data_IF_442969875732
#
_entry.id   IF_442969875732
#
_cell.length_a   1.000
_cell.length_b   1.000
_cell.length_c   1.000
_cell.angle_alpha   90.00
_cell.angle_beta   90.00
_cell.angle_gamma   90.00
#
_symmetry.space_group_name_H-M   'P 1'
#
loop_
_entity.id
_entity.type
_entity.pdbx_description
1 polymer ?
#
# COMPACT_ATOMS: atom_id res chain seq x y z
N UNK A 1 -1.87 19.43 -13.89
CA UNK A 1 -1.00 18.09 -14.55
C UNK A 1 -1.08 17.17 -13.28
N UNK A 2 -1.05 15.78 -14.29
CA UNK A 2 -0.75 14.57 -13.52
C UNK A 2 0.09 14.85 -12.48
N UNK A 3 0.04 14.19 -11.16
CA UNK A 3 1.00 14.41 -10.12
C UNK A 3 1.98 13.30 -10.10
N UNK A 4 2.96 12.91 -11.01
CA UNK A 4 4.07 11.33 -10.83
C UNK A 4 4.92 11.09 -10.07
N UNK A 5 4.00 9.66 -9.35
CA UNK A 5 4.08 9.29 -8.44
C UNK A 5 5.44 7.52 -8.97
N UNK A 6 6.40 8.00 -8.17
CA UNK A 6 7.25 7.01 -8.57
C UNK A 6 6.94 5.49 -7.72
N UNK A 7 7.17 4.74 -8.23
CA UNK A 7 6.77 3.11 -6.82
C UNK A 7 7.56 2.13 -7.34
N UNK A 8 8.72 1.87 -6.11
CA UNK A 8 9.48 0.48 -6.31
C UNK A 8 8.24 -0.65 -5.93
N UNK A 9 7.99 -1.79 -6.74
CA UNK A 9 7.58 -2.63 -6.14
C UNK A 9 8.57 -4.12 -6.21
N UNK A 10 9.03 -4.26 -5.22
CA UNK A 10 9.82 -5.61 -4.85
C UNK A 10 8.95 -6.86 -4.69
N UNK A 11 8.83 -7.82 -5.43
CA UNK A 11 8.51 -8.80 -5.23
C UNK A 11 9.89 -10.32 -5.31
N UNK A 12 9.14 -10.87 -3.98
CA UNK A 12 10.37 -11.88 -3.38
C UNK A 12 10.00 -12.77 -4.20
N UNK A 13 10.37 -14.07 -4.54
CA UNK A 13 10.36 -15.05 -5.52
C UNK A 13 9.72 -14.95 -6.79
N UNK A 14 9.57 -15.83 -7.63
CA UNK A 14 9.41 -15.96 -8.85
C UNK A 14 7.71 -15.78 -9.35
N UNK A 15 6.86 -15.97 -8.28
CA UNK A 15 5.07 -15.50 -8.65
C UNK A 15 5.04 -14.07 -9.61
N UNK A 16 4.68 -14.86 -10.70
CA UNK A 16 3.84 -13.67 -11.68
C UNK A 16 2.45 -12.87 -10.96
N UNK A 17 2.84 -11.36 -11.00
CA UNK A 17 1.81 -10.39 -10.19
C UNK A 17 1.30 -9.75 -11.13
N UNK A 18 1.52 -9.84 -12.50
CA UNK A 18 1.02 -8.83 -13.50
C UNK A 18 0.06 -8.36 -13.83
N UNK A 19 -1.44 -9.43 -13.11
CA UNK A 19 -2.86 -9.06 -13.30
C UNK A 19 -2.77 -8.07 -12.15
N UNK A 20 -2.43 -8.35 -10.97
CA UNK A 20 -2.62 -7.38 -9.99
C UNK A 20 -2.38 -6.02 -10.17
N UNK A 21 -0.64 -6.24 -10.32
CA UNK A 21 -0.20 -4.82 -10.61
C UNK A 21 -0.72 -4.13 -11.36
N UNK A 22 -1.03 -4.88 -12.63
CA UNK A 22 -2.15 -3.87 -14.01
C UNK A 22 -3.09 -3.13 -13.53
N UNK A 23 -3.60 -4.04 -13.17
CA UNK A 23 -5.19 -3.63 -12.26
C UNK A 23 -5.06 -2.45 -11.15
N UNK A 24 -4.22 -2.69 -10.16
CA UNK A 24 -4.01 -1.35 -9.55
C UNK A 24 -3.33 -0.49 -10.09
N UNK A 25 -2.73 -0.51 -11.12
CA UNK A 25 -2.07 1.01 -11.44
C UNK A 25 -3.27 1.35 -12.41
N UNK A 26 -4.08 0.89 -12.97
CA UNK A 26 -5.74 0.87 -14.13
C UNK A 26 -6.28 1.77 -12.85
N UNK A 27 -6.54 1.12 -12.06
CA UNK A 27 -7.85 1.68 -10.61
C UNK A 27 -6.70 2.95 -10.44
N UNK A 28 -5.95 3.39 -9.95
CA UNK A 28 -5.14 4.47 -9.25
C UNK A 28 -5.37 5.05 -10.36
N UNK A 29 -4.48 5.38 -11.66
CA UNK A 29 -4.45 6.16 -12.88
C UNK A 29 -6.40 6.55 -13.50
N UNK A 30 -6.87 5.39 -13.07
CA UNK A 30 -7.92 5.75 -13.19
C UNK A 30 -8.98 6.80 -13.01
N UNK A 31 -8.93 6.80 -11.27
CA UNK A 31 -9.76 7.69 -10.19
C UNK A 31 -9.01 8.58 -9.58
N UNK A 32 -7.88 8.82 -10.30
CA UNK A 32 -6.97 9.77 -9.31
C UNK A 32 -6.15 10.62 -10.19
N UNK A 33 -5.69 11.96 -10.24
CA UNK A 33 -5.41 12.29 -10.65
C UNK A 33 -2.86 12.25 -10.31
N UNK A 34 -3.42 10.98 -10.18
CA UNK A 34 -1.84 10.17 -10.33
C UNK A 34 -1.34 9.74 -11.44
N UNK A 35 -0.22 9.52 -11.76
CA UNK A 35 0.61 8.94 -12.71
C UNK A 35 1.07 7.73 -12.06
N UNK A 36 1.11 6.43 -12.39
CA UNK A 36 2.37 5.81 -11.58
C UNK A 36 3.37 4.94 -12.77
N UNK A 37 4.63 5.53 -12.30
CA UNK A 37 5.47 4.97 -12.78
C UNK A 37 6.58 3.91 -11.82
N UNK A 38 6.04 2.60 -12.30
CA UNK A 38 6.04 1.70 -10.99
C UNK A 38 7.51 1.23 -12.13
N UNK A 39 8.15 0.86 -10.86
CA UNK A 39 9.90 -0.25 -11.02
C UNK A 39 9.45 -1.20 -10.46
N UNK A 40 9.17 -2.47 -11.07
CA UNK A 40 9.61 -3.86 -10.69
C UNK A 40 10.91 -4.38 -10.34
N UNK A 41 11.13 -4.77 -9.16
CA UNK A 41 12.57 -5.35 -8.62
C UNK A 41 12.54 -6.58 -8.10
N UNK A 42 12.70 -7.83 -8.65
CA UNK A 42 12.49 -9.04 -8.05
C UNK A 42 14.06 -9.49 -7.20
N UNK A 43 13.80 -9.87 -6.32
CA UNK A 43 14.40 -10.39 -4.78
C UNK A 43 14.27 -11.98 -5.13
N UNK A 44 15.71 -12.59 -4.48
CA UNK A 44 15.10 -13.99 -4.12
C UNK A 44 14.44 -14.09 -3.24
N UNK A 45 13.48 -15.34 -3.05
CA UNK A 45 12.38 -15.64 -1.80
C UNK A 45 13.14 -15.05 -0.27
N UNK A 46 12.07 -14.94 0.40
CA UNK A 46 12.59 -14.31 1.88
C UNK A 46 12.64 -15.83 2.78
N UNK A 47 13.26 -15.93 3.40
CA UNK A 47 13.87 -17.16 4.31
C UNK A 47 13.49 -16.88 5.60
N UNK A 48 13.61 -15.86 6.14
CA UNK A 48 13.24 -14.88 7.32
C UNK A 48 12.05 -13.62 7.08
N UNK A 49 11.52 -13.99 7.94
CA UNK A 49 10.47 -12.82 8.64
C UNK A 49 9.84 -12.75 9.80
N UNK A 50 9.86 -11.04 9.84
CA UNK A 50 9.77 -10.36 11.36
C UNK A 50 8.48 -11.27 11.98
N UNK A 51 8.83 -11.44 13.27
CA UNK A 51 7.82 -11.85 14.23
C UNK A 51 7.52 -10.68 14.59
N UNK A 52 6.37 -10.06 14.63
CA UNK A 52 5.83 -9.05 15.69
C UNK A 52 4.72 -9.46 16.78
N UNK A 53 5.40 -9.12 17.80
CA UNK A 53 4.92 -9.16 19.39
C UNK A 53 3.52 -7.73 19.48
N UNK A 54 2.23 -8.30 19.26
CA UNK A 54 1.31 -7.25 19.08
C UNK A 54 0.74 -6.75 20.52
N UNK A 55 0.73 -5.21 20.96
CA UNK A 55 0.47 -4.92 22.12
C UNK A 55 -0.89 -5.33 22.49
N UNK A 56 -1.51 -5.41 21.32
CA UNK A 56 -3.18 -5.29 21.53
C UNK A 56 -3.82 -6.45 20.25
N UNK A 57 -3.18 -6.91 18.98
CA UNK A 57 -3.85 -7.82 18.01
C UNK A 57 -2.93 -8.95 18.24
N UNK A 58 -3.37 -9.89 17.19
CA UNK A 58 -2.71 -11.40 17.26
C UNK A 58 -1.01 -11.42 16.71
N UNK A 59 -0.05 -12.22 17.59
CA UNK A 59 1.09 -12.16 17.02
C UNK A 59 0.98 -12.71 15.45
N UNK A 60 2.30 -11.87 14.23
CA UNK A 60 1.87 -11.97 13.95
C UNK A 60 3.34 -11.85 12.68
N UNK A 61 3.43 -12.42 11.38
CA UNK A 61 4.47 -12.08 10.81
C UNK A 61 4.15 -10.97 9.65
N UNK A 62 5.64 -10.09 9.24
CA UNK A 62 5.79 -9.16 8.52
C UNK A 62 6.90 -8.79 7.65
N UNK A 63 7.06 -8.76 6.56
CA UNK A 63 8.37 -8.34 6.02
C UNK A 63 8.52 -6.95 6.61
N UNK A 64 9.90 -6.21 6.81
CA UNK A 64 10.03 -4.89 7.06
C UNK A 64 10.66 -4.21 6.36
N UNK A 65 11.01 -3.06 6.74
CA UNK A 65 12.25 -2.33 6.07
C UNK A 65 13.32 -3.27 6.14
N UNK A 66 13.92 -3.85 7.15
CA UNK A 66 14.68 -4.56 7.16
C UNK A 66 14.90 -5.27 6.09
N UNK A 67 13.90 -5.84 5.31
CA UNK A 67 13.96 -6.57 4.17
C UNK A 67 14.60 -6.09 3.12
N UNK A 68 13.95 -4.85 2.85
CA UNK A 68 14.16 -4.11 1.25
C UNK A 68 15.78 -3.77 0.59
N UNK A 69 16.15 -4.34 0.18
CA UNK A 69 17.26 -4.04 -1.11
C UNK A 69 17.32 -2.74 -1.32
N UNK A 70 17.89 -1.36 -0.21
CA UNK A 70 17.52 -0.24 -1.07
C UNK A 70 18.80 -0.20 -2.05
N UNK A 71 19.58 -0.96 -2.61
CA UNK A 71 20.66 -0.51 -3.44
C UNK A 71 20.24 -1.04 -4.99
N UNK A 72 18.96 -1.65 -4.72
CA UNK A 72 18.18 -1.98 -6.11
C UNK A 72 16.89 -0.84 -6.34
N UNK A 73 16.90 -0.05 -5.23
CA UNK A 73 15.64 1.24 -5.56
C UNK A 73 16.54 2.20 -6.61
N UNK A 74 15.49 2.79 -7.41
CA UNK A 74 16.35 4.40 -7.87
C UNK A 74 16.26 5.09 -6.44
N UNK A 75 17.30 6.20 -6.70
CA UNK A 75 17.07 6.94 -5.76
C UNK A 75 15.92 7.76 -5.24
N UNK A 76 14.93 7.76 -6.13
CA UNK A 76 13.44 9.16 -6.50
C UNK A 76 12.55 8.38 -6.11
N UNK A 77 12.32 6.73 -5.86
CA UNK A 77 11.18 6.03 -5.16
C UNK A 77 10.44 6.88 -4.21
N UNK A 78 9.54 7.20 -4.39
CA UNK A 78 8.54 7.68 -3.18
C UNK A 78 8.15 6.78 -2.06
N UNK A 79 7.57 5.51 -2.98
CA UNK A 79 7.12 4.47 -2.21
C UNK A 79 7.74 3.34 -2.59
N UNK A 80 7.81 2.42 -1.72
CA UNK A 80 8.28 0.98 -1.88
C UNK A 80 6.49 -0.11 -1.66
N UNK A 81 6.84 -0.99 -2.00
CA UNK A 81 5.68 -1.91 -1.69
C UNK A 81 6.20 -3.61 -1.81
N UNK A 82 6.66 -3.92 -0.50
CA UNK A 82 7.22 -5.43 -0.73
C UNK A 82 6.06 -6.48 -0.83
N UNK A 83 5.97 -7.05 -2.04
CA UNK A 83 5.59 -8.57 -2.07
C UNK A 83 5.85 -9.92 -1.84
N UNK A 84 5.53 -10.54 -0.99
CA UNK A 84 6.17 -11.41 -0.56
C UNK A 84 5.58 -12.93 0.01
N UNK A 85 6.11 -13.91 0.40
CA UNK A 85 4.88 -15.62 1.23
C UNK A 85 5.00 -15.67 2.59
N UNK A 86 4.36 -15.94 2.93
CA UNK A 86 4.36 -16.12 4.10
C UNK A 86 5.11 -17.58 4.32
N UNK A 87 6.15 -17.95 5.26
CA UNK A 87 6.39 -18.88 5.09
C UNK A 87 5.18 -19.78 6.06
N UNK A 88 5.89 -21.51 6.13
CA UNK A 88 4.90 -22.31 6.48
C UNK A 88 4.59 -22.58 7.92
N UNK A 89 3.74 -22.25 8.29
CA UNK A 89 3.10 -22.29 9.83
C UNK A 89 2.95 -20.99 10.30
N UNK A 90 3.28 -19.76 9.43
CA UNK A 90 3.07 -18.54 9.72
C UNK A 90 1.87 -17.59 9.46
N UNK A 91 1.45 -16.97 10.48
CA UNK A 91 -0.02 -16.18 10.77
C UNK A 91 0.59 -14.58 9.57
N UNK A 92 -0.16 -13.96 9.03
CA UNK A 92 0.19 -12.60 8.78
C UNK A 92 -0.69 -11.86 9.47
N UNK A 93 -0.21 -10.54 9.58
CA UNK A 93 -0.78 -9.37 10.02
C UNK A 93 -1.70 -9.37 9.04
N UNK A 94 -2.68 -8.84 9.87
CA UNK A 94 -4.26 -8.31 8.79
C UNK A 94 -4.02 -7.57 7.93
N UNK A 95 -4.33 -7.56 6.76
CA UNK A 95 -4.25 -6.85 5.54
C UNK A 95 -2.65 -6.40 5.11
N UNK A 96 -1.64 -6.35 5.81
CA UNK A 96 -0.70 -6.20 5.47
C UNK A 96 -0.13 -4.75 6.27
N UNK A 97 1.07 -4.38 6.61
CA UNK A 97 0.95 -4.39 8.08
C UNK A 97 1.53 -2.68 8.08
N UNK A 98 1.09 -1.61 7.12
CA UNK A 98 0.65 -0.30 7.18
C UNK A 98 -0.40 0.69 8.01
N UNK A 99 0.19 0.35 9.86
CA UNK A 99 -0.85 0.97 10.11
C UNK A 99 -0.50 2.70 10.70
N UNK A 100 -0.94 3.19 9.52
CA UNK A 100 -0.26 5.05 9.65
C UNK A 100 0.71 5.50 10.27
N UNK A 101 0.63 7.00 10.52
CA UNK A 101 1.82 7.61 10.70
C UNK A 101 2.47 7.40 11.80
N UNK A 102 1.48 6.77 13.27
CA UNK A 102 1.80 6.09 14.52
C UNK A 102 2.52 4.71 14.55
N UNK A 103 1.93 4.19 13.31
CA UNK A 103 2.85 3.13 13.80
C UNK A 103 3.22 2.04 12.42
N UNK A 104 3.13 3.13 11.22
CA UNK A 104 3.98 3.05 9.97
C UNK A 104 5.52 2.87 10.48
N UNK A 105 6.05 1.98 9.92
CA UNK A 105 7.55 1.55 10.97
C UNK A 105 8.45 2.43 10.01
N UNK A 106 9.39 3.32 10.97
CA UNK A 106 9.88 4.51 11.07
C UNK A 106 10.45 4.92 9.97
N UNK A 107 10.63 5.55 8.78
CA UNK A 107 11.49 6.29 7.97
C UNK A 107 11.12 6.45 6.02
N UNK A 108 10.16 5.17 5.88
CA UNK A 108 9.87 5.76 4.87
C UNK A 108 8.31 5.17 4.76
N UNK A 109 7.74 5.77 3.10
CA UNK A 109 6.39 4.83 3.06
C UNK A 109 6.48 3.83 2.63
N UNK A 110 6.24 2.66 3.38
CA UNK A 110 6.33 1.52 2.56
C UNK A 110 4.96 0.65 2.41
N UNK A 111 4.55 -0.45 1.69
CA UNK A 111 3.38 -1.11 1.93
C UNK A 111 4.23 -2.37 2.22
N UNK A 112 3.49 -3.65 3.07
CA UNK A 112 4.00 -4.71 3.06
C UNK A 112 3.03 -6.13 2.71
N UNK A 113 2.93 -6.85 1.66
CA UNK A 113 2.09 -7.76 1.23
C UNK A 113 2.56 -8.77 1.20
N UNK A 114 1.98 -10.18 1.88
CA UNK A 114 1.84 -11.24 1.14
C UNK A 114 0.59 -12.06 0.63
N UNK A 115 1.34 -12.22 -0.60
CA UNK A 115 0.56 -12.73 -1.41
C UNK A 115 0.34 -14.27 -1.49
N UNK A 116 0.61 -15.03 -1.10
CA UNK A 116 -0.07 -16.56 -0.77
C UNK A 116 -0.74 -16.53 0.57
N UNK A 117 -1.36 -16.04 0.68
CA UNK A 117 -3.12 -15.28 1.87
C UNK A 117 -4.02 -16.19 1.14
N UNK A 118 -4.74 -15.64 1.81
CA UNK A 118 -6.87 -16.56 1.59
C UNK A 118 -7.19 -15.43 0.84
N UNK A 119 -6.74 -13.84 1.38
CA UNK A 119 -7.02 -12.92 0.99
C UNK A 119 -6.40 -12.13 -0.42
N UNK A 120 -5.21 -12.65 -0.32
CA UNK A 120 -4.46 -12.25 -2.02
C UNK A 120 -5.43 -12.65 -3.27
N UNK A 121 -6.16 -14.40 -3.16
CA UNK A 121 -6.22 -15.31 -4.05
C UNK A 121 -7.31 -14.13 -4.55
N UNK A 122 -7.30 -14.77 -6.05
CA UNK A 122 -8.18 -14.08 -7.19
C UNK A 122 -9.49 -14.52 -7.63
N UNK A 123 -9.90 -15.54 -6.70
CA UNK A 123 -11.02 -16.30 -6.26
C UNK A 123 -12.11 -15.23 -5.47
N UNK A 124 -11.23 -14.66 -5.15
CA UNK A 124 -12.61 -13.29 -4.23
C UNK A 124 -12.57 -12.20 -5.61
N UNK A 125 -13.40 -12.23 -6.03
CA UNK A 125 -13.85 -10.90 -6.53
C UNK A 125 -14.38 -9.49 -5.83
N UNK A 126 -14.06 -8.59 -5.69
CA UNK A 126 -14.66 -7.05 -4.58
C UNK A 126 -15.48 -6.10 -6.02
N UNK A 127 -16.32 -5.74 -5.06
CA UNK A 127 -17.13 -4.09 -5.47
C UNK A 127 -15.35 -3.66 -6.40
N UNK A 128 -15.65 -3.29 -7.95
CA UNK A 128 -14.39 -2.51 -8.59
C UNK A 128 -13.07 -2.88 -8.64
N UNK A 129 -13.13 -4.23 -8.67
CA UNK A 129 -11.75 -5.28 -8.75
C UNK A 129 -11.59 -6.30 -9.12
N UNK A 130 -10.83 -6.87 -10.04
CA UNK A 130 -11.58 -8.17 -10.72
C UNK A 130 -10.13 -9.14 -9.43
N UNK A 131 -8.76 -8.27 -8.98
CA UNK A 131 -8.33 -9.24 -8.12
C UNK A 131 -8.56 -8.49 -7.26
N UNK A 132 -8.64 -9.48 -5.93
CA UNK A 132 -8.74 -8.91 -4.86
C UNK A 132 -6.90 -8.54 -4.23
N UNK A 133 -5.76 -8.83 -4.81
CA UNK A 133 -4.69 -8.85 -4.72
C UNK A 133 -4.30 -6.99 -4.98
N UNK A 134 -4.84 -6.76 -5.92
CA UNK A 134 -5.32 -5.23 -6.66
C UNK A 134 -5.40 -4.22 -5.75
N UNK A 135 -6.59 -4.89 -5.09
CA UNK A 135 -7.68 -4.22 -4.27
C UNK A 135 -6.68 -3.89 -2.73
N UNK A 136 -5.83 -4.96 -2.37
CA UNK A 136 -5.03 -4.89 -1.31
C UNK A 136 -3.54 -3.87 -1.40
N UNK A 137 -3.17 -3.87 -2.88
CA UNK A 137 -2.18 -3.27 -3.32
C UNK A 137 -2.74 -1.59 -2.98
N UNK A 138 -3.78 -1.60 -3.66
CA UNK A 138 -4.35 -0.05 -3.86
C UNK A 138 -4.71 0.21 -2.26
N UNK A 139 -4.96 -0.69 -1.48
CA UNK A 139 -5.09 -0.08 0.49
C UNK A 139 -3.40 0.29 0.82
N UNK A 140 -2.64 -0.89 0.51
CA UNK A 140 -1.53 -0.29 1.12
C UNK A 140 -0.55 0.77 0.61
N UNK A 141 -0.74 0.61 -0.68
CA UNK A 141 -0.80 2.17 -1.44
C UNK A 141 -1.21 3.34 -0.51
N UNK A 142 -2.39 3.37 -0.46
CA UNK A 142 -3.29 4.41 0.29
C UNK A 142 -2.39 4.78 1.92
N UNK A 143 -2.33 3.81 2.18
CA UNK A 143 -1.44 4.36 3.58
C UNK A 143 0.05 4.53 3.61
N UNK A 144 0.47 4.07 2.45
CA UNK A 144 1.95 4.82 1.98
C UNK A 144 1.77 6.22 2.15
N UNK A 145 0.89 6.80 0.76
CA UNK A 145 0.36 8.25 0.89
C UNK A 145 0.11 8.63 1.74
N UNK A 146 -0.98 8.49 2.99
CA UNK A 146 -1.38 8.69 4.31
C UNK A 146 -0.19 9.23 5.03
N UNK A 147 0.61 8.30 5.18
CA UNK A 147 2.09 8.47 5.98
C UNK A 147 3.06 9.75 5.10
N UNK A 148 2.89 9.72 3.90
CA UNK A 148 3.81 10.95 3.40
C UNK A 148 2.93 12.32 3.89
N UNK A 149 2.42 12.32 3.79
CA UNK A 149 0.84 14.13 3.92
C UNK A 149 1.37 14.02 5.02
N UNK A 150 1.89 12.87 6.46
CA UNK A 150 1.61 12.77 7.66
C UNK A 150 2.91 13.72 7.80
N UNK A 151 4.09 12.91 7.56
CA UNK A 151 5.33 13.29 7.97
C UNK A 151 5.96 14.06 7.10
N UNK A 152 6.06 13.85 5.70
CA UNK A 152 6.52 14.52 5.18
C UNK A 152 5.96 16.21 4.84
N UNK A 153 4.49 16.32 4.78
CA UNK A 153 3.62 17.43 4.78
C UNK A 153 3.19 18.03 5.85
N UNK A 154 3.49 17.62 6.70
CA UNK A 154 3.23 17.90 8.67
C UNK A 154 1.71 18.07 8.89
N UNK A 155 0.93 17.41 7.77
CA UNK A 155 -1.11 17.44 8.00
C UNK A 155 -1.05 16.12 8.99
N UNK A 156 -2.14 16.22 9.93
CA UNK A 156 -1.99 15.54 10.69
C UNK A 156 -2.99 14.37 10.02
N UNK A 157 -2.43 12.83 10.70
CA UNK A 157 -3.62 11.49 9.92
C UNK A 157 -5.06 11.70 9.68
N UNK A 158 -5.04 12.20 11.41
CA UNK A 158 -6.53 12.54 11.57
C UNK A 158 -7.51 13.62 10.73
N UNK A 159 -6.76 14.19 9.74
CA UNK A 159 -7.86 14.97 8.69
C UNK A 159 -7.91 14.33 7.18
N UNK A 160 -7.57 13.22 7.27
CA UNK A 160 -7.99 12.13 6.42
C UNK A 160 -8.81 10.83 6.25
N UNK A 161 -10.35 11.01 5.63
CA UNK A 161 -11.42 10.27 6.25
C UNK A 161 -10.35 8.47 6.29
N UNK A 162 -10.92 8.17 7.77
CA UNK A 162 -10.91 6.56 7.93
C UNK A 162 -12.07 5.44 7.31
N UNK A 163 -11.48 4.80 6.08
CA UNK A 163 -12.63 3.50 5.93
C UNK A 163 -13.53 2.83 6.86
N UNK A 164 -12.75 2.54 8.26
CA UNK A 164 -13.21 1.95 8.94
C UNK A 164 -13.58 2.77 10.37
N UNK A 165 -13.90 4.19 10.09
CA UNK A 165 -14.30 5.30 11.40
C UNK A 165 -15.76 5.45 10.64
N UNK A 166 -16.44 4.77 10.09
CA UNK A 166 -17.62 5.02 9.47
C UNK A 166 -17.24 6.10 7.61
N UNK A 167 -16.58 6.26 7.47
CA UNK A 167 -16.06 7.14 6.33
C UNK A 167 -16.88 6.75 4.95
N UNK A 168 -17.16 5.30 4.74
CA UNK A 168 -17.69 5.22 3.76
C UNK A 168 -18.99 4.14 3.66
N UNK A 169 -19.65 4.64 4.84
CA UNK A 169 -21.28 4.48 5.04
C UNK A 169 -22.12 4.61 4.26
N UNK A 170 -22.42 3.44 3.04
CA UNK A 170 -23.40 3.51 2.59
C UNK A 170 -22.96 4.10 1.09
N UNK A 171 -21.19 3.68 0.76
CA UNK A 171 -20.52 3.78 -0.44
C UNK A 171 -20.23 2.13 -0.94
N UNK A 172 -19.79 1.88 -1.86
CA UNK A 172 -19.70 0.70 -2.53
C UNK A 172 -18.14 0.93 -1.59
N UNK A 173 -17.41 -0.44 -2.34
CA UNK A 173 -15.93 -0.59 -1.36
C UNK A 173 -14.89 0.36 -2.03
N UNK A 174 -15.06 0.38 -4.08
CA UNK A 174 -14.28 1.44 -5.17
C UNK A 174 -14.88 2.57 -4.78
N UNK A 175 -16.39 2.80 -4.62
CA UNK A 175 -16.53 4.52 -3.89
C UNK A 175 -15.58 5.34 -2.72
N UNK A 176 -15.71 4.00 -1.65
CA UNK A 176 -14.87 4.58 -1.00
C UNK A 176 -13.56 4.76 -0.40
N UNK A 177 -12.13 3.62 -1.89
CA UNK A 177 -10.84 4.09 -2.18
C UNK A 177 -10.88 5.29 -3.09
N UNK A 178 -11.82 5.53 -3.65
CA UNK A 178 -11.95 6.69 -4.79
C UNK A 178 -12.09 7.89 -3.51
N UNK A 179 -13.14 8.11 -3.20
CA UNK A 179 -13.15 9.36 -1.96
C UNK A 179 -11.77 9.41 -1.12
N UNK A 180 -11.47 8.25 -0.59
CA UNK A 180 -9.49 8.68 0.14
C UNK A 180 -9.11 8.97 -0.87
N UNK A 181 -8.78 8.79 -1.93
CA UNK A 181 -7.45 9.12 -2.76
C UNK A 181 -8.01 10.66 -3.29
N UNK A 182 -9.58 11.37 -3.08
CA UNK A 182 -9.70 12.81 -3.54
C UNK A 182 -9.46 13.40 -2.26
N UNK A 183 -9.38 13.12 -0.79
CA UNK A 183 -8.89 13.97 0.01
C UNK A 183 -7.33 14.01 0.51
N UNK A 184 -6.88 12.30 0.01
CA UNK A 184 -5.31 12.61 0.02
C UNK A 184 -4.67 13.68 -1.37
N UNK A 185 -5.37 13.84 -2.40
CA UNK A 185 -5.29 14.69 -3.71
C UNK A 185 -5.41 15.87 -3.27
N UNK A 186 -6.74 15.81 -2.45
CA UNK A 186 -6.57 17.96 -2.52
C UNK A 186 -5.51 18.33 -1.29
N UNK A 187 -5.62 17.28 -0.36
CA UNK A 187 -4.34 17.64 0.82
C UNK A 187 -3.13 17.81 0.38
N UNK A 188 -3.21 17.01 -1.02
CA UNK A 188 -1.69 16.98 -1.36
C UNK A 188 -1.50 18.66 -2.03
N UNK A 189 -2.23 18.83 -2.81
CA UNK A 189 -2.23 20.11 -3.26
C UNK A 189 -2.30 21.57 -3.02
N UNK A 190 -3.42 21.62 -1.60
CA UNK A 190 -2.82 22.06 -0.64
C UNK A 190 -1.26 22.92 0.20
N UNK A 191 -1.00 21.73 0.30
CA UNK A 191 0.77 21.37 0.74
C UNK A 191 1.47 22.08 -0.14
N UNK A 192 1.14 22.06 -1.32
CA UNK A 192 2.45 22.71 -2.33
C UNK A 192 1.68 23.72 -3.14
N UNK A 193 0.87 24.21 -2.84
CA UNK A 193 0.11 25.81 -2.88
C UNK A 193 -0.57 25.84 -3.93
N UNK A 194 -1.03 24.74 -4.72
CA UNK A 194 -1.51 24.73 -6.24
C UNK A 194 -3.07 25.02 -6.44
N UNK A 195 -3.67 24.85 -5.12
CA UNK A 195 -4.93 25.84 -4.83
C UNK A 195 -5.17 26.71 -6.39
N UNK A 196 -5.58 26.76 -7.35
CA UNK A 196 -6.40 27.50 -8.04
C UNK A 196 -7.68 27.76 -8.10
#
# INVERSE_FOLDING_TARGET
MPIEMKVAVMIYGEEDLSAQLNEWKEFVEAYTNFTLNITEIREPELTEITYWEGYYEKDCYLATRENVNYNAIPKYNHIIILLWKLLEGQETCLAGGTWGGDWGIHDRPYGTIPYNVWWFDESYTHEGFNTHGAQIITHEFQNALRWIIHTELSFPASSLPDPYAGACDGMTLAECYISIFDAITDEMYSAIGLFM
#
